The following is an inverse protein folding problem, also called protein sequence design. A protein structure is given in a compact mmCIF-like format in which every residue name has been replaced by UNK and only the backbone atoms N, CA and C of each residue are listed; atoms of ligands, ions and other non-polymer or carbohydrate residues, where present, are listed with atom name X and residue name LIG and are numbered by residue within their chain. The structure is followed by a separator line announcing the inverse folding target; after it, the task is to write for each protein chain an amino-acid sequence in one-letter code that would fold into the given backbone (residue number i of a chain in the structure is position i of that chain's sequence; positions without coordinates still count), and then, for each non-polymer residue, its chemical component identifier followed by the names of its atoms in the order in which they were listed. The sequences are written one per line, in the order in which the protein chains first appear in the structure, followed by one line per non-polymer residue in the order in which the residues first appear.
data_IF_441497419833
#
_entry.id   IF_441497419833
#
_cell.length_a   1.000
_cell.length_b   1.000
_cell.length_c   1.000
_cell.angle_alpha   90.00
_cell.angle_beta   90.00
_cell.angle_gamma   90.00
#
_symmetry.space_group_name_H-M   'P 1'
#
loop_
_entity.id
_entity.type
_entity.pdbx_description
1 polymer ?
#
# COMPACT_ATOMS: atom_id res chain seq x y z
N UNK A 1 26.72 -25.61 -21.19
CA UNK A 1 26.97 -25.04 -22.66
C UNK A 1 26.16 -23.53 -22.80
N UNK A 2 24.94 -23.19 -22.56
CA UNK A 2 24.53 -21.85 -22.73
C UNK A 2 24.84 -21.02 -21.94
N UNK A 3 25.24 -20.81 -20.60
CA UNK A 3 25.68 -20.49 -19.63
C UNK A 3 27.06 -19.85 -19.80
N UNK A 4 28.15 -20.59 -20.50
CA UNK A 4 29.22 -20.45 -21.03
C UNK A 4 29.48 -19.65 -22.06
N UNK A 5 28.43 -19.85 -23.04
CA UNK A 5 28.63 -18.91 -23.97
C UNK A 5 27.88 -17.42 -23.80
N UNK A 6 27.01 -17.06 -22.73
CA UNK A 6 26.34 -15.98 -22.47
C UNK A 6 27.61 -15.20 -21.72
N UNK A 7 28.02 -16.13 -21.20
CA UNK A 7 29.39 -15.23 -19.85
C UNK A 7 30.54 -15.01 -20.99
N UNK A 8 31.03 -15.25 -22.33
CA UNK A 8 31.65 -15.22 -23.39
C UNK A 8 31.24 -14.10 -23.94
N UNK A 9 29.77 -13.84 -24.33
CA UNK A 9 29.63 -12.97 -24.88
C UNK A 9 29.35 -11.31 -24.23
N UNK A 10 29.39 -11.55 -22.52
CA UNK A 10 29.12 -10.44 -21.76
C UNK A 10 31.18 -10.03 -21.56
N UNK A 11 31.69 -10.79 -21.72
CA UNK A 11 33.07 -10.20 -21.71
C UNK A 11 33.32 -9.76 -22.76
N UNK A 12 33.03 -10.10 -24.07
CA UNK A 12 32.81 -9.97 -25.35
C UNK A 12 32.37 -8.16 -25.82
N UNK A 13 31.23 -7.93 -25.35
CA UNK A 13 30.60 -6.95 -25.04
C UNK A 13 31.39 -5.48 -24.38
N UNK A 14 31.70 -6.35 -22.76
CA UNK A 14 32.65 -5.37 -22.57
C UNK A 14 34.31 -5.13 -22.84
N UNK A 15 34.81 -5.90 -23.25
CA UNK A 15 35.83 -5.92 -24.45
C UNK A 15 35.49 -4.40 -25.32
N UNK A 16 34.56 -4.65 -26.26
CA UNK A 16 34.14 -3.86 -27.38
C UNK A 16 34.13 -2.48 -26.78
N UNK A 17 33.02 -2.52 -25.17
CA UNK A 17 33.27 -1.03 -24.81
C UNK A 17 34.05 -0.60 -24.88
N UNK A 18 35.48 -1.45 -23.84
CA UNK A 18 36.52 -0.44 -23.28
C UNK A 18 37.32 -0.33 -24.47
N UNK A 19 37.45 -1.20 -26.01
CA UNK A 19 37.91 -0.51 -27.00
C UNK A 19 37.28 0.69 -27.51
N UNK A 20 36.22 0.75 -27.82
CA UNK A 20 35.65 1.82 -28.16
C UNK A 20 35.67 3.38 -27.83
N UNK A 21 36.11 3.22 -26.16
CA UNK A 21 36.15 4.19 -25.17
C UNK A 21 38.01 4.37 -25.33
N UNK A 22 38.86 3.74 -25.96
CA UNK A 22 40.33 4.09 -26.02
C UNK A 22 40.22 4.59 -27.09
N UNK A 23 39.82 4.12 -28.21
CA UNK A 23 39.86 4.28 -29.59
C UNK A 23 39.17 6.08 -29.81
N UNK A 24 38.24 6.13 -28.68
CA UNK A 24 38.37 7.99 -29.02
C UNK A 24 38.78 8.47 -28.13
N UNK A 25 39.33 8.12 -27.27
CA UNK A 25 40.94 8.68 -26.48
C UNK A 25 41.83 9.33 -27.44
N UNK A 26 41.88 8.24 -28.03
CA UNK A 26 43.02 8.33 -29.11
C UNK A 26 42.85 9.28 -30.49
N UNK A 27 41.32 9.13 -30.84
CA UNK A 27 41.42 9.75 -31.87
C UNK A 27 41.36 11.31 -31.17
N UNK A 28 40.93 12.22 -29.77
CA UNK A 28 41.33 12.95 -29.40
C UNK A 28 42.18 13.84 -29.07
N UNK A 29 43.46 12.77 -28.80
CA UNK A 29 44.54 13.43 -28.55
C UNK A 29 45.11 13.75 -30.04
N UNK A 30 45.28 13.07 -30.66
CA UNK A 30 45.10 13.37 -32.11
C UNK A 30 44.66 14.67 -33.01
N UNK A 31 43.17 14.93 -32.28
CA UNK A 31 42.49 16.55 -32.49
C UNK A 31 42.97 17.26 -31.42
N UNK A 32 43.74 17.20 -31.06
CA UNK A 32 44.04 17.66 -29.94
C UNK A 32 42.76 18.71 -29.42
N UNK A 33 41.30 18.13 -28.72
CA UNK A 33 40.14 18.32 -28.47
C UNK A 33 40.38 17.52 -27.28
N UNK A 34 39.64 17.94 -25.78
CA UNK A 34 39.25 17.59 -24.72
C UNK A 34 37.92 16.71 -25.16
N UNK A 35 38.29 14.98 -24.51
CA UNK A 35 36.99 14.46 -24.84
C UNK A 35 36.14 14.23 -23.71
N UNK A 36 35.88 15.19 -22.74
CA UNK A 36 35.27 15.78 -21.54
C UNK A 36 34.19 16.94 -21.19
N UNK A 37 35.22 17.15 -23.27
CA UNK A 37 34.12 18.45 -23.10
C UNK A 37 32.38 18.83 -23.65
N UNK A 38 31.66 19.15 -22.59
CA UNK A 38 30.00 18.68 -23.22
C UNK A 38 29.86 20.01 -23.91
N UNK A 39 29.60 19.31 -25.59
CA UNK A 39 29.44 20.61 -26.70
C UNK A 39 27.48 21.16 -26.55
N UNK A 40 27.68 22.23 -26.99
CA UNK A 40 26.15 22.52 -27.42
C UNK A 40 24.93 21.59 -27.86
N UNK A 41 25.97 20.65 -29.02
CA UNK A 41 25.17 19.73 -29.65
C UNK A 41 24.99 18.99 -28.67
N UNK A 42 25.93 18.27 -27.87
CA UNK A 42 25.44 17.21 -26.86
C UNK A 42 24.49 17.41 -25.63
N UNK A 43 24.81 18.95 -25.34
CA UNK A 43 23.56 19.25 -24.20
C UNK A 43 21.77 19.65 -25.11
N UNK A 44 21.59 19.64 -26.63
CA UNK A 44 20.57 19.80 -27.52
C UNK A 44 20.19 18.66 -27.55
N UNK A 45 20.98 17.13 -27.79
CA UNK A 45 20.76 15.94 -28.33
C UNK A 45 20.21 15.15 -26.93
N UNK A 46 20.99 15.68 -25.66
CA UNK A 46 20.85 14.92 -24.27
C UNK A 46 19.15 15.73 -23.90
N UNK A 47 19.07 16.68 -24.05
CA UNK A 47 18.11 17.74 -23.61
C UNK A 47 16.82 17.15 -24.19
N UNK A 48 17.07 17.12 -26.02
CA UNK A 48 15.81 15.93 -26.80
C UNK A 48 15.16 14.96 -26.30
N UNK A 49 16.47 14.43 -26.28
CA UNK A 49 16.44 12.73 -25.50
C UNK A 49 16.00 12.35 -24.25
N UNK A 50 15.73 13.46 -23.30
CA UNK A 50 15.14 13.48 -22.36
C UNK A 50 13.68 13.77 -21.96
N UNK A 51 13.91 14.68 -22.86
CA UNK A 51 11.71 15.39 -23.16
C UNK A 51 10.99 14.08 -24.09
N UNK A 52 11.64 13.42 -24.83
CA UNK A 52 11.21 12.00 -25.46
C UNK A 52 10.83 10.80 -24.47
N UNK A 53 12.34 10.79 -23.92
CA UNK A 53 11.71 9.66 -22.67
C UNK A 53 11.26 10.43 -21.33
N UNK A 54 11.63 10.87 -21.25
CA UNK A 54 10.14 11.34 -19.81
C UNK A 54 8.83 11.90 -20.10
N UNK A 55 8.45 12.41 -21.33
CA UNK A 55 7.11 11.93 -21.94
C UNK A 55 6.54 10.17 -22.73
N UNK A 56 7.77 9.64 -23.25
CA UNK A 56 7.53 7.86 -22.96
C UNK A 56 7.32 7.49 -21.24
N UNK A 57 8.01 7.78 -20.93
CA UNK A 57 7.56 7.29 -19.32
C UNK A 57 6.37 7.52 -18.84
N UNK A 58 5.79 9.00 -18.87
CA UNK A 58 4.33 9.13 -18.50
C UNK A 58 3.81 8.76 -19.31
N UNK A 59 3.51 7.89 -20.71
CA UNK A 59 2.51 7.31 -21.50
C UNK A 59 2.34 5.98 -20.77
N UNK A 60 3.98 5.18 -20.49
CA UNK A 60 4.18 4.53 -19.53
C UNK A 60 3.59 4.01 -18.69
N UNK A 61 3.58 4.85 -17.81
CA UNK A 61 3.00 5.08 -16.59
C UNK A 61 1.11 4.83 -16.40
N UNK A 62 0.87 6.02 -17.37
CA UNK A 62 -0.42 5.64 -18.09
C UNK A 62 -1.04 3.91 -18.52
N UNK A 63 -0.10 3.73 -19.29
CA UNK A 63 -0.33 2.02 -19.63
C UNK A 63 -0.09 1.56 -18.50
N UNK A 64 0.66 1.55 -17.56
CA UNK A 64 0.77 0.14 -16.40
C UNK A 64 -0.55 0.92 -15.63
N UNK A 65 -0.82 2.19 -15.04
CA UNK A 65 -2.01 2.02 -14.39
C UNK A 65 -3.06 1.69 -15.39
N UNK A 66 -3.01 1.28 -16.36
CA UNK A 66 -4.87 0.98 -17.59
C UNK A 66 -4.29 -0.75 -17.07
N UNK A 67 -3.10 -1.38 -17.75
CA UNK A 67 -2.91 -2.57 -17.53
C UNK A 67 -3.27 -3.37 -16.42
N UNK A 68 -2.45 -2.99 -15.28
CA UNK A 68 -2.47 -3.27 -13.87
C UNK A 68 -3.51 -3.18 -12.70
N UNK A 69 -5.02 -1.87 -13.10
CA UNK A 69 -6.16 -1.82 -12.53
C UNK A 69 -6.20 -2.76 -12.01
N UNK A 70 -6.32 -4.14 -12.83
CA UNK A 70 -7.77 -5.20 -12.20
C UNK A 70 -6.72 -6.43 -11.24
N UNK A 71 -5.76 -5.91 -10.95
CA UNK A 71 -5.08 -6.58 -9.96
C UNK A 71 -4.78 -5.97 -8.44
N UNK A 72 -5.78 -4.58 -8.49
CA UNK A 72 -6.33 -3.88 -7.16
C UNK A 72 -7.67 -4.21 -6.72
N UNK A 73 -7.72 -4.74 -5.08
CA UNK A 73 -8.44 -5.24 -4.33
C UNK A 73 -9.68 -4.82 -5.25
N UNK A 74 -11.06 -5.76 -5.14
CA UNK A 74 -12.38 -5.10 -5.62
C UNK A 74 -12.89 -4.30 -4.51
N UNK A 75 -13.92 -3.38 -5.26
CA UNK A 75 -14.80 -3.07 -4.18
C UNK A 75 -15.43 -3.45 -2.92
N UNK A 76 -14.80 -2.58 -1.56
CA UNK A 76 -15.08 -3.29 -0.53
C UNK A 76 -16.16 -3.58 -0.10
N UNK A 77 -16.41 -5.07 0.72
CA UNK A 77 -17.35 -5.14 0.75
C UNK A 77 -18.07 -5.12 2.49
N UNK A 78 -17.34 -4.02 2.78
CA UNK A 78 -18.06 -3.64 4.34
C UNK A 78 -18.36 -1.79 4.17
N UNK A 79 -19.45 -1.55 4.86
CA UNK A 79 -19.66 0.28 5.34
C UNK A 79 -18.13 0.84 5.34
N UNK A 80 -17.70 0.65 6.08
CA UNK A 80 -16.01 1.36 6.52
C UNK A 80 -15.09 1.00 5.45
N UNK A 81 -14.54 0.11 4.65
CA UNK A 81 -14.10 -0.57 3.88
C UNK A 81 -14.19 1.04 2.48
N UNK A 82 -15.63 0.74 2.38
CA UNK A 82 -15.97 1.62 1.12
C UNK A 82 -15.48 3.44 1.47
N UNK A 83 -15.80 4.01 2.91
CA UNK A 83 -14.82 4.90 3.00
C UNK A 83 -13.50 5.24 3.04
N UNK A 84 -12.74 4.00 3.25
CA UNK A 84 -11.64 3.35 3.13
C UNK A 84 -11.52 4.05 1.87
N UNK A 85 -11.92 3.06 0.77
CA UNK A 85 -12.01 2.97 -0.53
C UNK A 85 -11.76 4.60 -1.29
N UNK A 86 -12.64 5.61 -0.77
CA UNK A 86 -13.10 6.67 -1.41
C UNK A 86 -11.95 7.88 -0.76
N UNK A 87 -11.33 7.84 0.78
CA UNK A 87 -10.23 8.12 0.94
C UNK A 87 -8.81 8.14 0.29
N UNK A 88 -8.54 6.77 -0.02
CA UNK A 88 -7.60 6.01 -1.08
C UNK A 88 -7.87 6.56 -2.60
N UNK A 89 -8.44 6.58 -2.73
CA UNK A 89 -8.98 7.16 -4.42
C UNK A 89 -8.79 8.79 -4.26
N UNK A 90 -9.74 9.74 -3.60
CA UNK A 90 -9.09 11.30 -3.09
C UNK A 90 -7.74 11.40 -3.03
N UNK A 91 -7.10 10.95 -2.03
CA UNK A 91 -5.33 10.85 -2.06
C UNK A 91 -4.88 10.87 -3.12
N UNK A 92 -4.96 9.22 -3.87
CA UNK A 92 -4.63 8.88 -5.00
C UNK A 92 -4.60 9.72 -5.97
N UNK A 93 -5.88 10.13 -6.13
CA UNK A 93 -5.72 11.34 -7.31
C UNK A 93 -5.21 12.59 -7.23
N UNK A 94 -5.24 13.14 -6.55
CA UNK A 94 -4.39 14.10 -5.75
C UNK A 94 -2.85 14.12 -6.15
N UNK A 95 -2.24 13.44 -5.47
CA UNK A 95 -1.30 12.73 -5.60
C UNK A 95 -0.38 12.79 -7.47
N UNK A 96 -1.55 11.66 -8.50
CA UNK A 96 -1.42 11.81 -9.58
C UNK A 96 -1.47 12.87 -10.24
N UNK A 97 -2.98 13.62 -10.20
CA UNK A 97 -2.92 15.07 -10.49
C UNK A 97 -1.30 16.00 -10.76
N UNK A 98 -0.69 16.08 -9.17
CA UNK A 98 0.10 16.83 -9.09
C UNK A 98 1.47 16.21 -9.43
N UNK A 99 1.53 14.57 -9.73
CA UNK A 99 2.71 14.02 -10.40
C UNK A 99 2.69 14.52 -12.00
N UNK A 100 1.70 14.47 -12.60
CA UNK A 100 1.50 14.48 -14.02
C UNK A 100 1.55 15.95 -14.43
N UNK A 101 1.26 16.91 -13.59
CA UNK A 101 1.87 18.55 -13.67
C UNK A 101 3.22 18.64 -13.43
N UNK A 102 4.06 18.49 -12.60
CA UNK A 102 5.06 18.36 -11.90
C UNK A 102 5.75 17.94 -12.67
N UNK A 103 5.62 16.77 -13.41
CA UNK A 103 6.34 15.63 -14.25
C UNK A 103 7.10 16.38 -16.26
N UNK A 104 6.23 16.40 -16.31
CA UNK A 104 6.07 17.56 -17.69
C UNK A 104 6.60 19.15 -17.24
N UNK A 105 6.63 19.50 -16.43
CA UNK A 105 7.14 21.06 -16.15
C UNK A 105 8.59 20.73 -16.04
N UNK A 106 9.02 19.50 -15.08
CA UNK A 106 10.52 19.40 -15.00
C UNK A 106 11.17 19.18 -16.35
N UNK A 107 10.59 18.19 -17.35
CA UNK A 107 10.66 17.68 -18.72
C UNK A 107 11.44 18.85 -19.55
N UNK A 108 10.38 19.74 -19.59
CA UNK A 108 9.68 20.97 -20.26
C UNK A 108 11.19 21.95 -19.66
N UNK A 109 11.52 22.10 -18.50
CA UNK A 109 12.85 22.92 -17.80
C UNK A 109 13.84 22.88 -17.71
N UNK A 110 14.15 21.50 -18.19
CA UNK A 110 15.59 20.71 -18.50
C UNK A 110 16.09 20.90 -19.86
N UNK A 111 14.57 20.28 -20.60
CA UNK A 111 15.08 20.83 -22.07
C UNK A 111 15.30 22.36 -22.38
N UNK A 112 14.30 23.43 -21.82
CA UNK A 112 14.51 24.88 -22.24
C UNK A 112 16.01 25.37 -21.69
N UNK A 113 15.81 25.00 -20.50
CA UNK A 113 17.07 25.66 -19.46
C UNK A 113 18.17 24.50 -19.86
N UNK A 114 18.38 23.88 -20.73
CA UNK A 114 19.32 23.10 -21.46
C UNK A 114 21.08 24.13 -21.41
N UNK A 115 22.39 23.04 -21.19
CA UNK A 115 23.32 24.20 -21.13
C UNK A 115 23.47 24.79 -22.56
N UNK A 116 23.69 26.39 -22.94
CA UNK A 116 24.54 26.70 -23.73
C UNK A 116 25.57 27.36 -23.26
N UNK A 117 26.68 27.71 -24.32
CA UNK A 117 27.59 28.44 -24.13
C UNK A 117 27.31 30.03 -24.52
N UNK A 118 26.39 30.30 -24.95
CA UNK A 118 25.72 31.66 -25.27
C UNK A 118 24.56 31.58 -24.25
N UNK A 119 23.96 30.98 -23.17
CA UNK A 119 23.19 31.25 -22.39
C UNK A 119 24.12 31.61 -20.77
N UNK A 120 23.37 33.04 -20.54
CA UNK A 120 23.78 33.06 -19.13
C UNK A 120 22.31 32.60 -18.19
N UNK A 121 23.46 32.17 -16.99
CA UNK A 121 21.99 31.54 -16.06
C UNK A 121 21.48 33.04 -15.45
N UNK A 122 20.02 33.06 -15.45
CA UNK A 122 19.78 34.13 -14.61
C UNK A 122 19.49 34.06 -13.56
N UNK A 123 20.25 34.86 -12.81
CA UNK A 123 20.18 35.01 -11.08
C UNK A 123 18.86 35.29 -10.22
N UNK A 124 18.38 34.43 -9.96
CA UNK A 124 17.12 34.58 -9.14
C UNK A 124 17.08 34.16 -7.77
N UNK A 125 17.59 34.55 -6.97
CA UNK A 125 17.34 34.37 -5.55
C UNK A 125 16.76 33.59 -4.58
N UNK A 126 15.40 34.30 -4.89
CA UNK A 126 14.18 34.46 -4.48
C UNK A 126 13.04 34.72 -5.20
N UNK A 127 11.89 34.63 -4.72
CA UNK A 127 10.55 34.87 -5.23
C UNK A 127 9.28 34.68 -4.07
N UNK A 128 9.30 35.73 -2.74
CA UNK A 128 8.44 35.33 -1.61
C UNK A 128 7.22 35.24 -2.26
N UNK A 129 6.35 36.04 -3.44
CA UNK A 129 5.17 35.76 -3.80
C UNK A 129 5.35 34.04 -4.41
N UNK A 130 5.89 33.39 -5.19
CA UNK A 130 6.09 32.01 -5.19
C UNK A 130 6.16 31.35 -3.92
N UNK A 131 6.84 31.65 -3.09
CA UNK A 131 7.12 30.99 -2.26
C UNK A 131 5.89 30.59 -1.56
N UNK A 132 5.32 31.74 -1.33
CA UNK A 132 4.02 31.95 -0.28
C UNK A 132 2.81 31.59 -1.46
N UNK A 133 2.74 30.83 -2.18
CA UNK A 133 2.09 30.08 -3.55
C UNK A 133 2.20 28.45 -2.92
N UNK A 134 3.75 27.89 -3.12
CA UNK A 134 3.81 26.78 -3.11
C UNK A 134 3.61 26.30 -1.65
N UNK A 135 4.05 27.41 -0.53
CA UNK A 135 3.68 27.18 0.78
C UNK A 135 1.96 26.69 1.05
N UNK A 136 1.13 27.81 0.72
CA UNK A 136 -0.05 28.04 1.86
C UNK A 136 -0.67 26.86 0.57
N UNK A 137 -0.81 26.63 -0.71
CA UNK A 137 -1.54 25.64 -1.21
C UNK A 137 -1.74 24.39 -0.99
N UNK A 138 -0.31 23.69 -0.39
CA UNK A 138 0.32 22.70 0.23
C UNK A 138 -0.17 22.49 1.31
N UNK A 139 -0.27 23.33 2.04
CA UNK A 139 -0.99 23.37 3.26
C UNK A 139 -2.31 23.10 3.85
N UNK A 140 -2.92 24.00 2.88
CA UNK A 140 -4.70 24.11 2.55
C UNK A 140 -5.28 22.40 2.43
N UNK A 141 -4.61 22.21 1.41
CA UNK A 141 -4.70 20.47 0.54
C UNK A 141 -4.69 19.62 1.67
N UNK A 142 -3.13 19.41 2.49
CA UNK A 142 -2.86 18.52 3.33
C UNK A 142 -4.08 18.63 4.46
N UNK A 143 -4.25 19.52 5.20
CA UNK A 143 -4.92 19.94 6.32
C UNK A 143 -6.50 19.38 6.00
N UNK A 144 -6.82 19.60 4.52
CA UNK A 144 -8.29 19.32 4.44
C UNK A 144 -8.28 17.57 4.30
N UNK A 145 -7.49 17.02 3.75
CA UNK A 145 -7.14 15.85 3.78
C UNK A 145 -7.07 15.26 4.94
N UNK A 146 -5.95 15.85 5.52
CA UNK A 146 -5.93 15.20 7.37
C UNK A 146 -7.32 15.41 7.88
N UNK A 147 -8.29 16.29 7.51
CA UNK A 147 -9.00 16.02 8.87
C UNK A 147 -10.21 15.61 8.20
N UNK A 148 -10.12 14.90 7.27
CA UNK A 148 -10.79 13.67 6.28
C UNK A 148 -10.55 12.76 6.47
N UNK A 149 -9.10 12.75 6.54
CA UNK A 149 -8.61 11.28 6.94
C UNK A 149 -9.06 10.89 8.19
N UNK A 150 -8.64 11.45 9.70
CA UNK A 150 -9.44 11.40 11.47
C UNK A 150 -10.85 11.50 11.21
N UNK A 151 -11.39 11.60 10.45
CA UNK A 151 -12.97 11.61 10.63
C UNK A 151 -13.57 10.11 10.27
N UNK A 152 -12.52 9.67 9.08
CA UNK A 152 -12.62 8.06 7.93
C UNK A 152 -12.15 7.35 9.75
N UNK A 153 -11.20 7.50 9.86
CA UNK A 153 -10.29 7.03 10.95
C UNK A 153 -10.83 6.91 12.34
N UNK A 154 -11.61 7.73 12.61
CA UNK A 154 -12.62 7.95 13.77
C UNK A 154 -13.93 6.55 13.68
N UNK A 155 -14.87 7.06 12.75
CA UNK A 155 -15.22 6.12 12.13
C UNK A 155 -15.30 5.05 11.99
N UNK A 156 -14.14 4.43 11.33
CA UNK A 156 -13.70 3.12 11.39
C UNK A 156 -13.06 2.28 12.70
N UNK A 157 -12.56 3.40 13.92
CA UNK A 157 -12.14 2.73 15.40
C UNK A 157 -13.00 2.50 16.43
N UNK A 158 -13.89 3.85 16.10
CA UNK A 158 -15.08 3.85 17.47
C UNK A 158 -16.36 3.46 16.49
N UNK A 159 -16.77 1.90 16.38
CA UNK A 159 -17.84 1.46 15.83
C UNK A 159 -18.90 1.08 17.00
N UNK A 160 -20.09 2.09 17.17
CA UNK A 160 -21.13 2.04 17.89
C UNK A 160 -21.73 0.94 17.79
N UNK A 161 -21.69 0.17 19.26
CA UNK A 161 -21.98 -1.25 19.36
C UNK A 161 -23.46 -1.09 20.05
N UNK A 162 -24.23 -1.52 18.85
CA UNK A 162 -25.73 -1.65 19.54
C UNK A 162 -25.81 -3.30 20.20
N UNK A 163 -27.21 -3.43 20.46
CA UNK A 163 -27.17 -5.17 21.11
C UNK A 163 -27.54 -5.39 20.23
N UNK A 164 -27.75 -5.34 18.74
CA UNK A 164 -27.79 -5.97 17.50
C UNK A 164 -26.59 -6.50 17.23
N UNK A 165 -25.07 -5.89 17.86
CA UNK A 165 -23.95 -6.21 17.13
C UNK A 165 -23.42 -7.27 17.48
N UNK A 166 -23.00 -8.72 17.14
CA UNK A 166 -22.88 -9.90 16.85
C UNK A 166 -20.89 -9.80 17.62
N UNK A 167 -20.67 -10.14 18.88
CA UNK A 167 -19.07 -10.17 19.43
C UNK A 167 -18.71 -11.16 19.00
N UNK A 168 -17.55 -11.50 18.32
CA UNK A 168 -16.59 -12.60 18.26
C UNK A 168 -15.18 -12.72 18.63
N UNK A 169 -14.79 -13.34 19.07
CA UNK A 169 -13.46 -13.26 19.65
C UNK A 169 -12.32 -14.14 18.13
N UNK A 170 -10.93 -13.76 18.32
CA UNK A 170 -10.28 -14.71 17.07
C UNK A 170 -8.84 -14.29 18.08
N UNK A 171 -8.52 -15.56 18.02
CA UNK A 171 -7.14 -15.93 18.69
C UNK A 171 -6.51 -16.47 18.01
N UNK A 172 -5.26 -15.63 17.40
CA UNK A 172 -4.19 -15.65 17.32
C UNK A 172 -3.14 -16.86 18.01
N UNK A 173 -2.27 -17.63 16.85
CA UNK A 173 -1.10 -18.50 17.36
C UNK A 173 -0.51 -18.78 16.30
N UNK A 174 1.20 -19.35 16.57
CA UNK A 174 1.84 -19.97 15.19
C UNK A 174 1.35 -21.19 14.92
N UNK A 175 1.04 -21.38 13.87
CA UNK A 175 0.43 -20.57 12.77
C UNK A 175 -0.93 -20.67 12.50
N UNK A 176 -1.66 -20.57 13.66
CA UNK A 176 -3.47 -20.90 12.93
C UNK A 176 -4.13 -19.53 13.66
N UNK A 177 -5.35 -19.38 13.36
CA UNK A 177 -6.36 -18.99 14.48
C UNK A 177 -7.87 -19.82 14.61
N UNK A 178 -8.46 -19.44 15.62
CA UNK A 178 -9.36 -20.23 16.33
C UNK A 178 -10.31 -18.77 16.92
N UNK A 179 -11.95 -19.07 16.44
CA UNK A 179 -12.85 -17.98 16.66
C UNK A 179 -13.49 -18.77 17.97
N UNK A 180 -14.09 -17.81 18.54
CA UNK A 180 -15.39 -18.09 19.11
C UNK A 180 -16.39 -17.12 19.03
N UNK A 181 -18.04 -17.89 19.01
CA UNK A 181 -18.73 -16.55 19.05
C UNK A 181 -20.02 -16.30 20.32
N UNK A 182 -19.87 -15.13 20.90
CA UNK A 182 -20.88 -15.20 22.18
C UNK A 182 -22.00 -15.86 21.59
N UNK A 183 -22.25 -16.60 22.93
CA UNK A 183 -23.81 -17.08 22.48
C UNK A 183 -25.11 -16.23 22.70
N UNK A 184 -26.35 -16.32 23.21
CA UNK A 184 -27.48 -16.09 23.00
C UNK A 184 -27.04 -14.69 23.63
N UNK A 185 -26.67 -14.40 25.06
CA UNK A 185 -26.59 -13.56 25.81
C UNK A 185 -25.32 -12.38 24.86
N UNK A 186 -24.66 -12.68 23.63
CA UNK A 186 -24.27 -11.85 23.40
C UNK A 186 -22.74 -10.89 23.76
N UNK A 187 -22.62 -12.07 25.36
CA UNK A 187 -21.36 -11.80 26.03
C UNK A 187 -20.32 -13.04 25.65
N UNK A 188 -18.79 -12.53 26.00
CA UNK A 188 -18.29 -14.07 26.04
C UNK A 188 -17.72 -14.15 27.32
N UNK A 189 -17.51 -15.15 27.36
CA UNK A 189 -16.99 -15.61 28.60
C UNK A 189 -15.33 -15.09 29.25
N UNK A 190 -15.39 -14.78 30.27
CA UNK A 190 -13.88 -14.51 30.65
C UNK A 190 -12.58 -15.56 29.99
N UNK A 191 -11.77 -14.89 30.32
CA UNK A 191 -10.48 -15.85 28.95
C UNK A 191 -9.01 -14.84 29.77
N UNK A 192 -8.21 -15.67 30.00
CA UNK A 192 -7.13 -15.75 30.51
C UNK A 192 -5.56 -16.45 29.97
N UNK A 193 -4.43 -16.23 29.69
CA UNK A 193 -3.12 -16.97 28.88
C UNK A 193 -3.25 -18.20 29.93
N UNK A 194 -2.90 -17.83 30.73
CA UNK A 194 -3.08 -18.55 32.44
C UNK A 194 -3.93 -20.22 32.26
N UNK A 195 -4.62 -19.78 31.36
CA UNK A 195 -5.83 -21.24 31.70
C UNK A 195 -5.43 -21.94 30.22
N UNK A 196 -4.73 -21.32 29.17
CA UNK A 196 -4.82 -21.90 28.15
C UNK A 196 -3.79 -23.50 28.36
N UNK A 197 -4.51 -24.27 28.70
CA UNK A 197 -4.30 -25.98 28.93
C UNK A 197 -4.77 -27.15 28.70
N UNK A 198 -4.25 -28.37 27.52
CA UNK A 198 -4.92 -29.41 27.04
C UNK A 198 -5.71 -29.04 26.18
N UNK A 199 -7.04 -29.46 26.28
CA UNK A 199 -7.79 -28.61 25.76
C UNK A 199 -8.93 -27.18 25.36
N UNK A 200 -8.17 -26.77 26.35
CA UNK A 200 -8.78 -25.19 26.68
C UNK A 200 -7.73 -24.26 25.76
N UNK A 201 -7.76 -24.57 24.61
CA UNK A 201 -7.28 -23.58 23.69
C UNK A 201 -7.19 -22.10 23.56
N UNK A 202 -8.43 -21.86 24.21
CA UNK A 202 -8.64 -20.16 24.16
C UNK A 202 -8.48 -19.59 25.45
N UNK A 203 -8.06 -20.32 26.81
CA UNK A 203 -8.00 -19.97 27.72
C UNK A 203 -9.53 -19.42 28.44
N UNK A 204 -10.08 -20.21 27.71
CA UNK A 204 -11.80 -19.82 28.46
C UNK A 204 -11.73 -19.93 30.01
N UNK A 205 -12.37 -19.12 31.06
CA UNK A 205 -13.09 -19.38 32.25
C UNK A 205 -14.21 -20.52 32.25
N UNK A 206 -14.18 -21.71 32.61
CA UNK A 206 -15.55 -22.41 32.51
C UNK A 206 -15.98 -22.35 34.07
N UNK A 207 -15.84 -21.61 34.95
CA UNK A 207 -16.34 -21.17 35.63
C UNK A 207 -17.50 -19.75 35.53
N UNK A 208 -16.99 -19.35 34.83
CA UNK A 208 -17.64 -18.41 34.42
C UNK A 208 -19.04 -18.68 33.34
N UNK A 209 -20.12 -18.06 33.99
CA UNK A 209 -21.70 -17.96 33.53
C UNK A 209 -21.68 -17.69 31.71
N UNK A 210 -20.85 -16.67 31.71
CA UNK A 210 -21.20 -16.28 29.93
C UNK A 210 -20.22 -17.48 29.45
N UNK A 211 -19.09 -18.13 29.71
CA UNK A 211 -18.36 -19.06 28.88
C UNK A 211 -20.07 -20.35 28.37
N UNK A 212 -20.78 -20.38 29.31
CA UNK A 212 -21.44 -21.37 28.95
C UNK A 212 -21.84 -21.79 27.63
N UNK A 213 -22.07 -20.67 26.80
CA UNK A 213 -22.99 -20.74 25.20
C UNK A 213 -21.60 -20.41 24.33
N UNK A 214 -20.58 -20.14 24.64
CA UNK A 214 -19.58 -19.76 23.73
C UNK A 214 -19.40 -20.78 23.27
N UNK A 215 -19.60 -20.42 21.43
CA UNK A 215 -19.35 -21.60 20.32
C UNK A 215 -18.05 -21.26 20.23
N UNK A 216 -16.95 -22.68 20.04
CA UNK A 216 -15.76 -22.63 18.96
C UNK A 216 -16.21 -22.25 18.18
N UNK A 217 -15.23 -21.85 16.78
CA UNK A 217 -15.42 -21.99 15.47
C UNK A 217 -13.93 -22.16 14.63
N UNK A 218 -13.63 -22.86 13.56
CA UNK A 218 -12.54 -22.56 12.34
C UNK A 218 -13.04 -21.88 11.61
N UNK A 219 -13.81 -21.68 11.43
CA UNK A 219 -14.82 -20.73 10.11
C UNK A 219 -15.80 -19.80 10.56
N UNK A 220 -15.32 -18.22 10.07
CA UNK A 220 -16.08 -17.55 10.49
C UNK A 220 -17.25 -17.03 9.73
N UNK A 221 -18.51 -17.18 9.81
CA UNK A 221 -19.56 -16.94 9.45
C UNK A 221 -20.13 -15.73 10.02
N UNK A 222 -20.14 -14.14 8.97
CA UNK A 222 -20.82 -12.73 9.14
C UNK A 222 -22.00 -13.03 8.38
N UNK A 223 -23.07 -12.47 9.38
CA UNK A 223 -23.93 -11.68 8.64
C UNK A 223 -24.25 -10.66 7.80
N UNK A 224 -24.67 -10.61 6.68
CA UNK A 224 -25.16 -9.27 5.54
C UNK A 224 -25.89 -7.89 6.68
N UNK A 225 -25.04 -6.67 6.67
CA UNK A 225 -25.68 -6.16 6.45
C UNK A 225 -26.04 -6.12 8.53
N UNK A 226 -25.72 -6.80 9.05
CA UNK A 226 -25.57 -6.92 10.54
C UNK A 226 -24.22 -6.47 11.15
N UNK A 227 -23.93 -5.26 12.43
CA UNK A 227 -22.54 -5.38 12.66
C UNK A 227 -22.22 -6.56 13.68
N UNK A 228 -20.65 -6.55 13.35
CA UNK A 228 -20.08 -7.35 13.84
C UNK A 228 -18.74 -6.62 14.80
N UNK A 229 -18.83 -6.74 15.97
CA UNK A 229 -17.14 -6.91 16.66
C UNK A 229 -16.37 -7.91 16.65
N UNK A 230 -15.05 -7.71 16.20
CA UNK A 230 -14.20 -8.12 16.12
C UNK A 230 -13.15 -8.16 17.47
N UNK A 231 -12.89 -8.94 18.62
CA UNK A 231 -12.25 -9.59 19.73
C UNK A 231 -10.58 -10.37 19.30
N UNK A 232 -10.04 -9.13 19.39
CA UNK A 232 -8.15 -10.08 19.10
C UNK A 232 -7.81 -10.48 20.31
N UNK A 233 -7.08 -11.40 20.32
CA UNK A 233 -6.09 -11.73 21.68
C UNK A 233 -5.40 -12.62 20.67
N UNK A 234 -3.79 -12.39 21.29
CA UNK A 234 -2.39 -13.67 20.69
C UNK A 234 -2.26 -14.42 21.67
N UNK A 235 -1.70 -15.55 21.75
CA UNK A 235 -1.20 -16.86 22.56
C UNK A 235 0.03 -16.96 22.81
N UNK A 236 0.97 -16.29 21.72
CA UNK A 236 2.10 -16.12 22.38
C UNK A 236 3.21 -15.39 21.57
N UNK A 237 3.09 -14.22 20.36
CA UNK A 237 3.80 -13.69 19.59
C UNK A 237 2.37 -12.61 19.03
N UNK A 238 2.97 -11.38 18.59
CA UNK A 238 2.07 -10.34 17.41
C UNK A 238 1.82 -10.98 16.40
N UNK A 239 0.73 -10.92 16.10
CA UNK A 239 -0.21 -11.17 14.77
C UNK A 239 -0.94 -9.86 14.40
N UNK A 240 -1.06 -10.15 13.45
CA UNK A 240 -1.85 -9.41 12.48
C UNK A 240 -3.65 -9.62 12.20
N UNK A 241 -4.46 -9.70 12.55
CA UNK A 241 -5.55 -10.14 11.60
C UNK A 241 -6.13 -9.03 10.63
N UNK A 242 -5.72 -9.56 9.03
CA UNK A 242 -6.20 -8.79 7.87
C UNK A 242 -7.04 -9.58 7.05
N UNK A 243 -8.37 -8.80 6.90
CA UNK A 243 -9.61 -8.85 6.40
C UNK A 243 -9.52 -8.12 5.08
N UNK A 244 -9.12 -8.20 3.83
CA UNK A 244 -8.64 -7.41 2.83
C UNK A 244 -10.08 -6.73 2.10
N UNK A 245 -10.99 -7.70 2.12
CA UNK A 245 -12.14 -7.51 1.35
C UNK A 245 -12.93 -5.96 2.64
N UNK A 246 -12.84 -6.40 3.72
CA UNK A 246 -13.49 -5.29 4.74
C UNK A 246 -12.49 -4.52 4.69
N UNK A 247 -11.07 -3.99 3.92
CA UNK A 247 -10.79 -2.95 4.57
C UNK A 247 -10.30 -3.06 6.30
N UNK A 248 -10.15 -4.01 6.77
CA UNK A 248 -10.05 -4.05 8.20
C UNK A 248 -8.85 -5.07 8.61
N UNK A 249 -7.85 -4.47 9.48
CA UNK A 249 -6.59 -4.59 10.11
C UNK A 249 -6.43 -4.12 11.58
N UNK A 250 -6.10 -5.42 12.70
CA UNK A 250 -5.90 -5.06 13.93
C UNK A 250 -4.79 -5.84 14.37
N UNK A 251 -3.81 -5.60 15.34
CA UNK A 251 -2.63 -6.24 15.96
C UNK A 251 -3.48 -6.89 17.06
N UNK A 252 -2.93 -8.50 17.08
CA UNK A 252 -3.26 -9.31 17.87
C UNK A 252 -2.20 -8.77 18.75
N UNK A 253 -2.62 -8.76 20.31
CA UNK A 253 -0.88 -8.24 20.80
C UNK A 253 -1.23 -9.05 22.46
N UNK A 254 0.03 -10.01 22.99
CA UNK A 254 -0.37 -11.16 23.83
C UNK A 254 -0.46 -10.03 25.21
N UNK A 255 -1.61 -10.88 25.79
CA UNK A 255 -1.58 -9.43 26.97
C UNK A 255 -2.68 -8.68 27.01
N UNK A 256 -2.99 -8.66 25.76
CA UNK A 256 -4.19 -7.31 25.66
C UNK A 256 -5.14 -7.79 24.61
N UNK A 257 -6.13 -7.37 24.79
CA UNK A 257 -7.43 -7.49 23.78
C UNK A 257 -7.45 -6.10 22.89
N UNK A 258 -7.26 -6.08 21.67
CA UNK A 258 -7.66 -5.36 20.67
C UNK A 258 -8.69 -5.59 20.16
N UNK A 259 -9.75 -4.79 19.62
CA UNK A 259 -10.98 -5.01 18.74
C UNK A 259 -11.10 -4.07 17.49
N UNK A 260 -11.87 -4.41 16.97
CA UNK A 260 -12.54 -3.77 15.63
C UNK A 260 -13.73 -3.89 15.18
N UNK A 261 -14.85 -3.03 14.90
CA UNK A 261 -16.06 -3.58 13.86
C UNK A 261 -16.19 -2.90 12.48
N UNK A 262 -17.04 -3.88 11.78
CA UNK A 262 -17.90 -3.59 10.74
C UNK A 262 -19.00 -3.76 10.56
N UNK A 263 -19.43 -3.53 9.40
CA UNK A 263 -20.53 -3.99 8.86
C UNK A 263 -20.01 -4.62 7.34
N UNK A 264 -20.44 -6.34 6.97
CA UNK A 264 -20.31 -6.35 6.07
C UNK A 264 -21.60 -6.14 5.13
N UNK A 265 -21.49 -5.87 3.69
CA UNK A 265 -22.55 -5.58 3.20
C UNK A 265 -22.07 -6.28 1.53
N UNK A 266 -21.80 -7.50 1.75
CA UNK A 266 -22.04 -8.61 0.64
C UNK A 266 -21.75 -10.25 0.90
N UNK A 267 -22.34 -11.17 0.39
CA UNK A 267 -22.19 -12.79 1.38
C UNK A 267 -21.41 -13.01 -0.07
N UNK A 268 -20.21 -13.48 0.07
CA UNK A 268 -19.94 -15.03 0.15
C UNK A 268 -20.42 -15.36 -1.60
N UNK A 269 -21.50 -15.26 -2.18
CA UNK A 269 -22.18 -15.77 -3.18
C UNK A 269 -21.96 -14.61 -4.56
N UNK A 270 -22.05 -13.43 -3.45
CA UNK A 270 -22.09 -12.38 -4.20
C UNK A 270 -21.09 -11.71 -4.95
N UNK A 271 -19.84 -12.25 -4.24
CA UNK A 271 -18.61 -12.00 -4.44
C UNK A 271 -18.42 -12.93 -5.51
N UNK A 272 -18.46 -14.09 -5.56
CA UNK A 272 -18.30 -15.28 -6.50
C UNK A 272 -18.53 -14.92 -7.64
N UNK A 273 -19.35 -14.15 -8.10
CA UNK A 273 -20.61 -13.80 -9.14
C UNK A 273 -19.46 -12.38 -10.01
N UNK A 274 -18.80 -11.50 -8.82
CA UNK A 274 -18.37 -10.60 -9.46
C UNK A 274 -16.49 -11.16 -9.85
N UNK A 275 -15.86 -11.78 -9.05
CA UNK A 275 -14.83 -12.19 -8.80
C UNK A 275 -14.22 -13.59 -8.82
N UNK A 276 -15.47 -14.26 -9.38
CA UNK A 276 -15.22 -15.78 -10.01
C UNK A 276 -15.85 -16.99 -9.10
N UNK A 277 -15.46 -18.19 -9.60
CA UNK A 277 -16.17 -19.11 -8.02
C UNK A 277 -15.49 -19.51 -7.04
N UNK A 278 -14.19 -19.45 -7.19
CA UNK A 278 -13.03 -19.93 -6.36
C UNK A 278 -12.96 -19.04 -5.13
N UNK A 279 -13.23 -17.84 -5.78
CA UNK A 279 -13.48 -16.42 -4.37
C UNK A 279 -13.95 -17.12 -3.16
N UNK A 280 -13.23 -16.82 -2.06
CA UNK A 280 -13.62 -17.30 -0.62
C UNK A 280 -13.33 -15.39 0.40
N UNK A 281 -14.18 -15.56 0.96
CA UNK A 281 -12.88 -14.24 2.38
C UNK A 281 -12.08 -14.97 3.14
N UNK A 282 -10.89 -13.98 3.31
CA UNK A 282 -9.67 -14.57 3.92
C UNK A 282 -9.03 -13.99 4.92
N UNK A 283 -8.78 -14.34 5.82
CA UNK A 283 -8.32 -14.11 7.23
C UNK A 283 -6.96 -14.26 6.83
N UNK A 284 -5.81 -13.18 6.89
CA UNK A 284 -4.33 -13.20 6.69
C UNK A 284 -4.00 -12.58 7.83
N UNK A 285 -2.88 -13.49 8.07
CA UNK A 285 -1.84 -12.84 9.07
C UNK A 285 -0.92 -11.60 8.54
N UNK A 286 -0.75 -10.17 8.71
CA UNK A 286 -0.26 -9.12 8.06
C UNK A 286 0.66 -8.95 9.37
N UNK A 287 1.77 -9.50 9.57
CA UNK A 287 2.42 -9.53 10.84
C UNK A 287 3.44 -10.99 10.75
N UNK A 288 4.58 -10.37 10.76
CA UNK A 288 5.90 -11.66 10.89
C UNK A 288 5.39 -11.87 12.28
N UNK A 289 5.07 -12.86 12.40
CA UNK A 289 5.19 -13.82 13.74
C UNK A 289 5.90 -15.46 13.32
N UNK A 290 6.40 -15.62 12.99
CA UNK A 290 7.80 -16.49 13.13
C UNK A 290 8.26 -17.29 11.95
#
# INVERSE_FOLDING_TARGET
MTNILIFIIAILIIATLVQIVRVSELLSEIKNKDVNEVTDKDNNTQGLLFLIVGFGFLIFVVWQMITWNHLLLPPASSIHGAQIDLLMKVSMGLIIVVFFITSPMLFYFVFKYRGKESNKAYFLSHNNKLEVVWTVIPTIILTALIIFGLKTWDKAMNVEISESTKVIEVYGKQFNWTARYSGLDNKLGTANYKLVKGKNTLGVDMLDVNSADDKMAREVHLVVDEPVLLKFRSQDVIHSAFLPHFRVQMNCVPGMTTQFGFTPTKTTAQMKESEGADFEYVLLCNKICG
#
